data_IF_840784672596
#
_entry.id   IF_840784672596
#
_cell.length_a   1.000
_cell.length_b   1.000
_cell.length_c   1.000
_cell.angle_alpha   90.00
_cell.angle_beta   90.00
_cell.angle_gamma   90.00
#
_symmetry.space_group_name_H-M   'P 1'
#
loop_
_entity.id
_entity.type
_entity.pdbx_description
1 polymer ?
#
# COMPACT_ATOMS: atom_id res chain seq x y z
N UNK A 1 15.91 21.19 -0.30
CA UNK A 1 15.51 20.35 -1.09
C UNK A 1 13.93 19.83 -0.75
N UNK A 2 12.91 20.59 -1.46
CA UNK A 2 11.25 20.76 -1.11
C UNK A 2 10.48 19.17 -1.84
N UNK A 3 11.22 18.44 -1.26
CA UNK A 3 10.38 16.75 -2.09
C UNK A 3 9.11 17.02 -1.20
N UNK A 4 8.14 16.69 -2.09
CA UNK A 4 6.99 17.44 -1.83
C UNK A 4 6.72 15.66 -1.70
N UNK A 5 5.90 15.13 -0.13
CA UNK A 5 5.49 13.92 0.31
C UNK A 5 4.57 13.07 -1.00
N UNK A 6 3.91 14.20 -1.57
CA UNK A 6 2.55 13.85 -2.43
C UNK A 6 3.11 13.17 -4.02
N UNK A 7 4.62 13.45 -4.17
CA UNK A 7 5.01 12.86 -5.45
C UNK A 7 5.71 12.02 -4.64
N UNK A 8 6.68 11.82 -3.88
CA UNK A 8 7.11 10.06 -3.16
C UNK A 8 5.42 9.47 -3.02
N UNK A 9 4.69 9.98 -2.84
CA UNK A 9 3.11 8.93 -2.81
C UNK A 9 2.74 8.24 -4.45
N UNK A 10 2.88 8.88 -5.21
CA UNK A 10 3.04 8.64 -6.69
C UNK A 10 3.83 7.70 -7.14
N UNK A 11 5.34 7.95 -6.59
CA UNK A 11 6.23 7.16 -7.22
C UNK A 11 6.36 5.64 -6.39
N UNK A 12 5.81 5.60 -5.48
CA UNK A 12 5.40 4.32 -4.87
C UNK A 12 4.74 3.03 -5.53
N UNK A 13 3.74 3.37 -5.85
CA UNK A 13 2.60 2.24 -6.30
C UNK A 13 3.35 2.23 -8.24
N UNK A 14 3.63 3.00 -8.42
CA UNK A 14 4.07 3.12 -10.31
C UNK A 14 5.79 2.28 -9.50
N UNK A 15 6.67 2.24 -8.51
CA UNK A 15 7.48 1.00 -8.74
C UNK A 15 7.01 -0.31 -8.40
N UNK A 16 5.93 -0.20 -7.30
CA UNK A 16 5.05 -1.71 -7.60
C UNK A 16 4.65 -2.19 -8.34
N UNK A 17 3.54 -1.81 -8.90
CA UNK A 17 3.06 -2.14 -10.47
C UNK A 17 3.40 -2.13 -11.82
N UNK A 18 3.97 -1.30 -11.73
CA UNK A 18 5.25 -1.32 -13.14
C UNK A 18 3.88 -0.57 -13.95
N UNK A 19 2.94 -0.51 -14.42
CA UNK A 19 2.24 0.28 -15.00
C UNK A 19 1.38 2.24 -14.48
N UNK A 20 1.49 2.63 -15.27
CA UNK A 20 0.62 4.09 -14.93
C UNK A 20 -0.61 3.71 -15.08
N UNK A 21 -1.44 2.43 -15.48
CA UNK A 21 -2.81 2.22 -15.38
C UNK A 21 -2.95 1.94 -14.29
N UNK A 22 -2.15 0.91 -13.17
CA UNK A 22 -2.68 0.47 -12.19
C UNK A 22 -2.10 1.29 -11.15
N UNK A 23 -1.31 2.19 -11.27
CA UNK A 23 -0.93 3.30 -10.10
C UNK A 23 -1.42 3.86 -10.07
N UNK A 24 -2.55 4.44 -11.19
CA UNK A 24 -3.10 5.77 -11.70
C UNK A 24 -4.69 5.23 -10.56
N UNK A 25 -5.12 4.35 -10.80
CA UNK A 25 -6.04 3.54 -9.93
C UNK A 25 -6.36 3.01 -8.92
N UNK A 26 -4.74 2.90 -8.32
CA UNK A 26 -4.38 2.52 -6.61
C UNK A 26 -4.71 3.86 -6.06
N UNK A 27 -3.97 5.12 -6.92
CA UNK A 27 -4.29 6.58 -6.50
C UNK A 27 -5.48 7.18 -6.18
N UNK A 28 -6.15 6.96 -7.00
CA UNK A 28 -7.26 7.74 -7.55
C UNK A 28 -7.47 8.58 -8.36
N UNK A 29 -6.30 8.97 -9.05
CA UNK A 29 -6.12 9.66 -10.08
C UNK A 29 -5.58 9.59 -11.55
N UNK A 30 -5.47 10.43 -12.36
CA UNK A 30 -5.56 10.02 -13.97
C UNK A 30 -4.17 9.64 -14.22
N UNK A 31 -3.42 8.79 -15.17
CA UNK A 31 -2.75 8.48 -16.55
C UNK A 31 -1.51 9.72 -16.27
N UNK A 32 -2.11 10.91 -16.71
CA UNK A 32 -1.09 12.46 -16.93
C UNK A 32 -0.12 13.06 -16.05
N UNK A 33 -1.03 12.39 -14.85
CA UNK A 33 -1.24 13.14 -13.17
C UNK A 33 0.10 12.44 -12.69
N UNK A 34 -0.21 10.92 -12.58
CA UNK A 34 1.13 10.15 -12.36
C UNK A 34 2.15 10.43 -13.30
N UNK A 35 2.14 10.41 -14.55
CA UNK A 35 3.06 10.60 -15.43
C UNK A 35 3.66 12.14 -14.77
N UNK A 36 3.11 13.11 -15.26
CA UNK A 36 3.65 14.61 -14.67
C UNK A 36 4.03 14.87 -13.08
N UNK A 37 4.24 13.82 -12.32
CA UNK A 37 4.63 13.90 -10.60
C UNK A 37 5.65 13.12 -10.58
N UNK A 38 5.91 12.00 -11.39
CA UNK A 38 7.02 11.49 -11.58
C UNK A 38 7.70 12.40 -12.23
N UNK A 39 7.50 12.65 -13.50
CA UNK A 39 8.74 13.59 -14.02
C UNK A 39 9.27 14.78 -13.09
N UNK A 40 8.17 15.55 -12.46
CA UNK A 40 8.23 16.51 -11.48
C UNK A 40 9.25 15.66 -10.10
N UNK A 41 9.16 14.73 -9.77
CA UNK A 41 9.86 13.89 -8.76
C UNK A 41 11.48 13.78 -9.32
N UNK A 42 11.35 13.05 -10.85
CA UNK A 42 13.01 13.15 -11.09
C UNK A 42 13.84 14.43 -11.30
N UNK A 43 13.07 15.47 -11.68
CA UNK A 43 13.71 16.47 -12.06
C UNK A 43 13.93 17.32 -10.66
N UNK A 44 13.49 16.95 -9.84
CA UNK A 44 13.96 17.54 -8.23
C UNK A 44 15.20 16.70 -7.51
N UNK A 45 14.92 15.20 -8.26
CA UNK A 45 16.08 14.50 -7.49
C UNK A 45 17.22 14.54 -7.99
N UNK A 46 17.47 15.25 -9.74
CA UNK A 46 18.15 15.08 -9.99
C UNK A 46 18.54 13.53 -11.50
N UNK A 47 17.94 12.66 -10.98
CA UNK A 47 18.46 11.31 -12.21
C UNK A 47 16.30 11.13 -12.53
N UNK A 48 17.27 10.24 -13.03
CA UNK A 48 16.04 8.92 -13.40
C UNK A 48 15.77 7.79 -12.68
N UNK A 49 14.17 8.25 -12.36
CA UNK A 49 13.92 7.08 -11.30
C UNK A 49 13.37 5.88 -12.32
N UNK A 50 12.88 5.66 -13.34
CA UNK A 50 12.06 4.68 -14.15
C UNK A 50 12.84 4.78 -15.34
N UNK A 51 13.06 3.80 -15.83
CA UNK A 51 13.26 3.26 -17.80
C UNK A 51 11.83 3.04 -18.00
N UNK A 52 11.59 3.34 -19.02
CA UNK A 52 10.24 3.19 -19.89
C UNK A 52 10.53 2.35 -20.83
N UNK A 53 9.91 0.67 -20.37
CA UNK A 53 9.61 0.05 -21.31
C UNK A 53 8.07 -0.12 -22.44
N UNK A 54 8.48 -0.61 -23.33
CA UNK A 54 6.95 -0.15 -24.04
C UNK A 54 5.44 -0.85 -23.25
N UNK A 55 6.01 -1.84 -22.45
CA UNK A 55 4.90 -2.37 -21.98
C UNK A 55 4.76 -1.76 -20.67
N UNK A 56 5.85 -1.58 -19.63
CA UNK A 56 6.00 -1.18 -18.26
C UNK A 56 7.29 0.10 -17.83
N UNK A 57 6.98 0.35 -16.57
CA UNK A 57 8.27 0.74 -15.73
C UNK A 57 8.45 0.29 -14.76
N UNK A 58 10.08 0.05 -15.18
CA UNK A 58 11.51 -0.52 -14.37
C UNK A 58 11.82 0.59 -13.88
N UNK A 59 12.24 0.28 -12.17
CA UNK A 59 12.73 1.19 -11.27
C UNK A 59 14.39 1.30 -11.94
N UNK A 60 15.26 2.45 -11.95
CA UNK A 60 16.64 2.18 -12.28
C UNK A 60 17.61 2.42 -10.76
N UNK A 61 18.89 2.26 -11.05
CA UNK A 61 19.06 2.27 -9.78
C UNK A 61 18.84 2.90 -8.56
N UNK A 62 18.72 4.39 -8.89
CA UNK A 62 18.18 5.34 -8.08
C UNK A 62 16.80 5.33 -8.02
N UNK A 63 16.04 4.55 -8.64
CA UNK A 63 14.46 4.33 -8.02
C UNK A 63 14.38 3.32 -7.11
N UNK A 64 15.37 2.34 -7.38
CA UNK A 64 15.45 1.19 -6.26
C UNK A 64 16.38 1.92 -4.59
N UNK A 65 17.36 2.47 -4.88
CA UNK A 65 17.42 3.53 -3.96
C UNK A 65 16.26 4.07 -2.82
N UNK A 66 15.55 4.92 -4.12
CA UNK A 66 14.90 5.67 -3.46
C UNK A 66 13.58 4.80 -3.39
N UNK A 67 13.18 3.16 -3.58
CA UNK A 67 12.43 2.78 -3.24
C UNK A 67 11.64 2.36 -1.94
N UNK A 68 13.17 2.22 -1.17
CA UNK A 68 13.88 1.30 0.15
C UNK A 68 13.70 2.57 1.18
N UNK A 69 13.91 4.18 0.62
CA UNK A 69 13.61 5.00 1.33
C UNK A 69 12.34 5.38 1.49
N UNK A 70 11.23 5.27 0.75
CA UNK A 70 9.79 5.60 0.37
C UNK A 70 9.33 4.87 0.87
N UNK A 71 9.55 3.38 1.32
CA UNK A 71 8.72 2.08 1.98
C UNK A 71 9.06 2.74 3.44
N UNK A 72 10.56 2.81 3.94
CA UNK A 72 10.16 3.29 5.20
C UNK A 72 9.29 4.17 5.79
N UNK A 73 9.58 5.66 4.80
CA UNK A 73 8.62 6.28 4.96
C UNK A 73 6.66 6.02 5.34
N UNK A 74 6.26 4.96 4.41
CA UNK A 74 4.98 4.74 4.17
C UNK A 74 5.09 3.53 5.61
N UNK A 75 5.36 2.99 5.84
CA UNK A 75 5.63 2.51 7.44
C UNK A 75 5.61 3.05 8.23
N UNK A 76 6.32 4.22 8.32
CA UNK A 76 6.29 5.24 9.48
C UNK A 76 4.79 5.76 9.38
N UNK A 77 4.54 6.48 8.25
CA UNK A 77 3.36 7.04 7.93
C UNK A 77 1.80 6.28 8.55
N UNK A 78 2.09 4.59 8.08
CA UNK A 78 0.96 4.26 8.65
C UNK A 78 0.57 3.55 10.05
N UNK A 79 2.29 3.89 10.59
CA UNK A 79 2.58 3.49 12.33
C UNK A 79 1.76 5.11 12.67
N UNK A 80 2.11 5.90 12.20
CA UNK A 80 0.98 7.56 13.04
C UNK A 80 -0.25 7.14 13.03
N UNK A 81 -0.91 6.55 11.69
CA UNK A 81 -2.07 6.55 11.68
C UNK A 81 -2.84 5.45 12.54
N UNK A 82 -1.74 4.15 13.03
CA UNK A 82 -2.57 3.49 14.14
C UNK A 82 -2.30 4.13 15.33
N UNK A 83 -1.35 4.80 15.82
CA UNK A 83 -1.74 5.47 16.54
C UNK A 83 -2.60 6.50 16.92
N UNK A 84 -2.71 7.36 16.01
CA UNK A 84 -3.31 8.53 16.60
C UNK A 84 -4.92 7.26 16.68
N UNK A 85 -5.61 6.11 15.74
CA UNK A 85 -6.65 5.46 16.07
C UNK A 85 -6.78 4.80 17.47
N UNK A 86 -5.80 4.57 17.86
CA UNK A 86 -5.17 4.21 18.95
C UNK A 86 -5.57 5.25 20.45
N UNK A 87 -5.53 6.62 20.28
CA UNK A 87 -5.97 7.51 20.80
C UNK A 87 -7.47 7.84 20.89
N UNK A 88 -8.38 7.65 19.91
CA UNK A 88 -9.76 7.32 19.99
C UNK A 88 -10.21 6.39 20.96
N UNK A 89 -10.86 6.91 21.78
CA UNK A 89 -11.55 6.28 22.72
C UNK A 89 -12.54 4.69 22.17
N UNK A 90 -12.71 4.87 20.66
CA UNK A 90 -12.84 3.59 19.68
C UNK A 90 -12.27 3.07 18.82
N UNK A 91 -11.45 2.01 19.35
CA UNK A 91 -11.12 0.88 17.81
C UNK A 91 -12.01 0.54 16.86
N UNK A 92 -11.82 1.17 15.60
CA UNK A 92 -12.83 1.09 14.56
C UNK A 92 -12.19 0.90 12.97
N UNK A 93 -12.52 0.24 12.29
CA UNK A 93 -11.94 -0.19 11.13
C UNK A 93 -12.22 -1.74 10.81
N UNK A 94 -11.81 -2.00 9.31
CA UNK A 94 -11.32 -3.30 9.10
C UNK A 94 -10.05 -3.99 9.35
N UNK A 95 -10.23 -5.68 9.87
CA UNK A 95 -9.04 -6.38 9.62
C UNK A 95 -9.40 -7.42 8.67
N UNK A 96 -8.81 -7.42 7.86
CA UNK A 96 -8.32 -8.56 6.54
C UNK A 96 -7.68 -9.63 6.92
N UNK A 97 -8.24 -10.28 6.97
CA UNK A 97 -7.72 -12.01 7.63
C UNK A 97 -7.25 -12.80 6.24
N UNK A 98 -6.21 -13.79 5.83
CA UNK A 98 -6.30 -14.53 4.31
C UNK A 98 -5.38 -15.87 5.22
N UNK A 99 -6.50 -16.79 4.93
CA UNK A 99 -6.03 -18.26 5.11
C UNK A 99 -6.29 -19.27 4.87
N UNK A 100 -5.68 -20.63 4.66
CA UNK A 100 -5.93 -22.17 4.18
C UNK A 100 -7.32 -21.98 4.51
N UNK A 101 -8.31 -22.75 3.63
CA UNK A 101 -9.79 -23.29 4.20
C UNK A 101 -10.21 -24.01 5.66
N UNK A 102 -9.16 -24.66 5.58
CA UNK A 102 -9.40 -25.32 7.08
C UNK A 102 -9.14 -24.33 8.24
N UNK A 103 -8.15 -23.17 8.05
CA UNK A 103 -7.94 -22.52 9.20
C UNK A 103 -8.54 -21.28 9.01
N UNK A 104 -9.49 -21.16 7.86
CA UNK A 104 -10.45 -19.51 7.71
C UNK A 104 -11.50 -19.75 8.24
N UNK A 105 -12.26 -21.06 8.24
CA UNK A 105 -13.27 -22.36 9.00
C UNK A 105 -13.14 -21.86 10.31
N UNK A 106 -11.52 -22.13 10.98
CA UNK A 106 -11.34 -22.92 12.56
C UNK A 106 -11.50 -20.68 12.80
N UNK A 107 -11.08 -19.83 12.25
CA UNK A 107 -10.83 -18.72 12.49
C UNK A 107 -12.29 -17.84 12.37
N UNK A 108 -12.99 -18.03 11.62
CA UNK A 108 -14.45 -17.28 11.31
C UNK A 108 -15.09 -17.70 12.65
N UNK A 109 -15.17 -18.69 13.23
CA UNK A 109 -16.05 -19.39 14.16
C UNK A 109 -15.36 -18.94 15.59
N UNK A 110 -14.15 -18.31 15.85
CA UNK A 110 -13.86 -17.95 16.96
C UNK A 110 -13.90 -16.15 16.68
N UNK A 111 -13.79 -15.62 15.58
CA UNK A 111 -14.40 -14.43 15.58
C UNK A 111 -15.54 -13.59 15.71
N UNK A 112 -16.69 -14.71 15.73
CA UNK A 112 -17.78 -14.48 16.05
C UNK A 112 -18.04 -13.90 17.25
N UNK A 113 -17.25 -14.02 18.95
CA UNK A 113 -17.10 -13.94 20.21
C UNK A 113 -16.22 -12.66 19.98
N UNK A 114 -15.52 -12.34 19.00
CA UNK A 114 -14.75 -11.73 19.30
C UNK A 114 -15.55 -9.96 18.67
N UNK A 115 -16.19 -10.51 17.94
CA UNK A 115 -17.18 -9.47 16.62
C UNK A 115 -18.17 -8.49 18.15
N UNK A 116 -18.64 -9.68 19.12
CA UNK A 116 -19.49 -8.72 20.58
C UNK A 116 -18.96 -8.24 20.98
N UNK A 117 -17.29 -8.46 21.58
CA UNK A 117 -16.58 -7.74 22.35
C UNK A 117 -16.16 -6.49 21.40
N UNK A 118 -15.85 -6.43 20.29
CA UNK A 118 -15.17 -5.38 19.21
C UNK A 118 -16.09 -5.07 17.70
N UNK A 119 -17.02 -4.42 18.60
CA UNK A 119 -18.64 -4.78 17.65
C UNK A 119 -18.56 -2.76 16.38
N UNK A 120 -16.92 -2.12 16.59
CA UNK A 120 -16.68 -1.35 15.66
C UNK A 120 -15.70 -2.14 14.71
N UNK A 121 -15.32 -3.20 15.01
CA UNK A 121 -14.33 -3.78 13.96
C UNK A 121 -15.16 -4.39 13.24
N UNK A 122 -14.62 -4.30 11.55
CA UNK A 122 -15.01 -5.41 11.08
C UNK A 122 -14.22 -6.48 10.31
N UNK A 123 -14.36 -7.47 10.29
CA UNK A 123 -13.61 -8.63 9.86
C UNK A 123 -14.01 -9.16 8.80
N UNK A 124 -12.79 -9.42 7.51
CA UNK A 124 -12.95 -9.71 6.07
C UNK A 124 -12.25 -11.12 6.52
N UNK A 125 -12.61 -12.29 6.42
CA UNK A 125 -11.82 -13.41 5.91
C UNK A 125 -12.16 -13.78 4.59
N UNK A 126 -10.60 -14.00 3.92
CA UNK A 126 -10.61 -14.78 2.76
C UNK A 126 -9.83 -16.01 2.56
N UNK A 127 -10.49 -17.49 2.47
CA UNK A 127 -10.02 -18.56 2.42
C UNK A 127 -8.76 -18.72 0.74
N UNK A 128 -7.89 -18.62 0.73
CA UNK A 128 -7.22 -18.68 -0.25
C UNK A 128 -6.02 -19.68 -0.10
N UNK A 129 -5.71 -20.78 -1.62
CA UNK A 129 -4.95 -21.87 -1.55
C UNK A 129 -2.93 -21.10 -1.40
N UNK A 130 -3.23 -19.40 -1.58
CA UNK A 130 -2.22 -18.75 -2.27
C UNK A 130 -1.83 -18.12 -1.29
N UNK A 131 -0.55 -17.63 -0.80
CA UNK A 131 -0.36 -16.65 -0.09
C UNK A 131 -0.51 -15.76 -0.30
N UNK A 132 -1.27 -14.62 0.86
CA UNK A 132 -1.23 -13.40 0.55
C UNK A 132 -0.25 -12.61 0.43
N UNK A 133 -0.22 -11.77 -0.33
CA UNK A 133 0.36 -10.50 -0.93
C UNK A 133 0.85 -9.51 0.39
N UNK A 134 0.80 -9.04 1.47
CA UNK A 134 0.79 -8.33 2.08
C UNK A 134 1.66 -6.74 1.95
N UNK A 135 2.70 -7.05 0.92
CA UNK A 135 2.64 -5.90 0.22
C UNK A 135 1.62 -5.01 -0.66
N UNK A 136 0.58 -5.92 -1.17
CA UNK A 136 -0.76 -5.74 -2.18
C UNK A 136 -1.38 -5.21 -0.91
N UNK A 137 -1.41 -5.22 0.58
CA UNK A 137 -2.80 -5.02 1.36
C UNK A 137 -3.93 -6.32 1.16
N UNK A 138 -3.42 -7.75 0.60
CA UNK A 138 -4.22 -8.65 0.15
C UNK A 138 -5.11 -9.33 1.56
N UNK A 139 -4.03 -9.28 2.80
CA UNK A 139 -4.13 -8.98 3.99
C UNK A 139 -3.48 -8.22 5.20
N UNK A 140 -4.30 -8.24 6.38
CA UNK A 140 -3.82 -7.14 7.53
C UNK A 140 -2.74 -7.91 8.02
#
# INVERSE_FOLDING_TARGET
>A
MDSNWDDLRVFLPLAREGTLTTAAKALGVSHPTVSRRVAVLERQIGARLFERLPDRFVPTSAGEELLADTQAMEKAAHSIHRRSAGLSDTVSGTVRLSAGEAMATLIARHLAELRERLNQIEFEVAASHTLANLSRREAD
#
